data_IF_789843241549
#
_entry.id   IF_789843241549
#
_cell.length_a   1.000
_cell.length_b   1.000
_cell.length_c   1.000
_cell.angle_alpha   90.00
_cell.angle_beta   90.00
_cell.angle_gamma   90.00
#
_symmetry.space_group_name_H-M   'P 1'
#
loop_
_entity.id
_entity.type
_entity.pdbx_description
1 polymer ?
2 non-polymer ?
#
# COMPACT_ATOMS: atom_id res chain seq x y z
N UNK A 11 17.83 22.21 -5.07
CA UNK A 11 17.10 21.43 -6.06
C UNK A 11 16.16 20.42 -5.39
N UNK A 12 15.78 19.40 -6.14
CA UNK A 12 14.91 18.35 -5.63
C UNK A 12 15.67 17.20 -5.00
N UNK A 13 17.01 17.22 -5.05
CA UNK A 13 17.78 16.04 -4.64
C UNK A 13 17.67 15.83 -3.13
N UNK A 14 17.86 16.89 -2.34
CA UNK A 14 17.90 16.73 -0.89
C UNK A 14 16.56 16.29 -0.31
N UNK A 15 15.43 16.94 -0.58
CA UNK A 15 14.16 16.45 0.01
C UNK A 15 13.80 15.06 -0.46
N UNK A 16 14.05 14.74 -1.73
CA UNK A 16 13.76 13.41 -2.24
C UNK A 16 14.63 12.36 -1.54
N UNK A 17 15.91 12.67 -1.35
CA UNK A 17 16.81 11.72 -0.68
C UNK A 17 16.38 11.51 0.76
N UNK A 18 16.05 12.59 1.48
CA UNK A 18 15.65 12.45 2.87
C UNK A 18 14.35 11.67 3.00
N UNK A 19 13.37 11.97 2.14
CA UNK A 19 12.12 11.24 2.20
C UNK A 19 12.27 9.79 1.77
N UNK A 20 13.15 9.51 0.82
CA UNK A 20 13.42 8.13 0.44
C UNK A 20 14.08 7.37 1.58
N UNK A 21 15.01 8.00 2.29
CA UNK A 21 15.60 7.36 3.46
C UNK A 21 14.55 7.09 4.53
N UNK A 22 13.66 8.05 4.76
CA UNK A 22 12.59 7.84 5.74
C UNK A 22 11.67 6.71 5.32
N UNK A 23 11.29 6.66 4.04
CA UNK A 23 10.41 5.61 3.58
C UNK A 23 11.06 4.24 3.61
N UNK A 24 12.34 4.16 3.26
CA UNK A 24 13.06 2.89 3.31
C UNK A 24 13.18 2.40 4.75
N UNK A 25 13.62 3.27 5.65
CA UNK A 25 13.84 2.83 7.04
C UNK A 25 12.54 2.66 7.80
N UNK A 26 11.41 3.17 7.30
CA UNK A 26 10.12 2.96 7.94
C UNK A 26 9.36 1.78 7.35
N UNK A 27 9.71 1.34 6.14
CA UNK A 27 9.06 0.21 5.51
C UNK A 27 9.91 -1.06 5.50
N UNK A 28 11.21 -0.94 5.79
CA UNK A 28 12.07 -2.12 5.92
C UNK A 28 11.89 -2.65 7.33
N UNK A 29 10.84 -3.45 7.49
CA UNK A 29 10.48 -4.04 8.78
C UNK A 29 10.45 -5.56 8.63
N UNK A 30 11.49 -6.27 9.07
CA UNK A 30 11.51 -7.73 8.87
C UNK A 30 10.40 -8.47 9.59
N UNK A 31 9.74 -7.84 10.57
CA UNK A 31 8.67 -8.50 11.30
C UNK A 31 7.39 -8.66 10.49
N UNK A 32 7.26 -7.97 9.37
CA UNK A 32 6.02 -8.03 8.60
C UNK A 32 5.69 -9.44 8.08
N UNK A 33 6.60 -10.16 7.41
CA UNK A 33 6.24 -11.51 6.96
C UNK A 33 5.96 -12.47 8.10
N UNK A 34 6.54 -12.25 9.27
CA UNK A 34 6.38 -13.14 10.42
C UNK A 34 5.55 -12.48 11.53
N UNK A 35 4.62 -11.61 11.17
CA UNK A 35 3.82 -10.91 12.18
C UNK A 35 2.92 -11.89 12.93
N UNK A 36 2.16 -12.70 12.21
CA UNK A 36 1.22 -13.63 12.83
C UNK A 36 1.99 -14.71 13.60
N UNK A 37 3.02 -15.35 13.02
CA UNK A 37 3.79 -16.33 13.82
C UNK A 37 4.39 -15.74 15.07
N UNK A 38 4.78 -14.46 15.06
CA UNK A 38 5.37 -13.85 16.24
C UNK A 38 4.40 -13.83 17.41
N UNK A 39 3.17 -13.39 17.16
CA UNK A 39 2.17 -13.23 18.21
C UNK A 39 1.15 -14.35 18.23
N UNK A 40 1.46 -15.49 17.61
CA UNK A 40 0.65 -16.69 17.75
C UNK A 40 1.44 -17.84 18.36
N UNK A 41 2.65 -17.57 18.86
CA UNK A 41 3.48 -18.59 19.45
C UNK A 41 3.84 -18.26 20.88
N UNK A 42 4.98 -18.79 21.35
CA UNK A 42 5.36 -18.57 22.75
C UNK A 42 5.68 -17.12 23.08
N UNK A 43 5.97 -16.28 22.09
CA UNK A 43 6.32 -14.90 22.37
C UNK A 43 5.15 -14.13 22.98
N UNK A 44 3.93 -14.35 22.46
CA UNK A 44 2.75 -13.66 22.96
C UNK A 44 1.66 -14.57 23.49
N UNK A 45 1.63 -15.84 23.09
CA UNK A 45 0.66 -16.81 23.58
C UNK A 45 -0.78 -16.33 23.33
N UNK A 46 -1.04 -15.99 22.06
CA UNK A 46 -2.35 -15.54 21.63
C UNK A 46 -2.94 -16.53 20.65
N UNK A 47 -4.18 -16.95 20.89
CA UNK A 47 -4.85 -17.87 20.00
C UNK A 47 -5.22 -17.19 18.68
N UNK A 48 -5.24 -17.98 17.61
CA UNK A 48 -5.57 -17.46 16.29
C UNK A 48 -7.02 -16.98 16.19
N UNK A 49 -7.90 -17.48 17.06
CA UNK A 49 -9.30 -17.05 17.01
C UNK A 49 -9.44 -15.57 17.33
N UNK A 50 -8.71 -15.08 18.34
CA UNK A 50 -8.74 -13.67 18.68
C UNK A 50 -7.88 -12.83 17.75
N UNK A 51 -6.99 -13.46 16.98
CA UNK A 51 -6.10 -12.71 16.10
C UNK A 51 -6.87 -12.11 14.94
N UNK A 52 -7.74 -12.90 14.31
CA UNK A 52 -8.41 -12.49 13.07
C UNK A 52 -9.84 -12.00 13.27
N UNK A 53 -10.35 -12.01 14.49
CA UNK A 53 -11.72 -11.57 14.75
C UNK A 53 -11.82 -10.36 15.67
N UNK A 54 -10.91 -10.22 16.63
CA UNK A 54 -10.96 -9.12 17.58
C UNK A 54 -9.67 -8.30 17.62
N UNK A 55 -8.74 -8.52 16.70
CA UNK A 55 -7.47 -7.80 16.72
C UNK A 55 -7.26 -7.12 15.36
N UNK A 56 -7.29 -7.91 14.29
CA UNK A 56 -7.06 -7.36 12.96
C UNK A 56 -8.13 -6.37 12.50
N UNK A 57 -9.43 -6.63 12.65
CA UNK A 57 -10.42 -5.62 12.21
C UNK A 57 -10.29 -4.30 12.95
N UNK A 58 -9.70 -4.30 14.14
CA UNK A 58 -9.44 -3.04 14.83
C UNK A 58 -8.51 -2.17 14.00
N UNK A 59 -7.54 -2.79 13.31
CA UNK A 59 -6.66 -2.03 12.43
C UNK A 59 -7.43 -1.37 11.31
N UNK A 60 -8.36 -2.10 10.68
CA UNK A 60 -9.14 -1.51 9.58
C UNK A 60 -10.02 -0.38 10.08
N UNK A 61 -10.68 -0.56 11.22
CA UNK A 61 -11.53 0.49 11.77
C UNK A 61 -10.71 1.72 12.12
N UNK A 62 -9.54 1.53 12.74
CA UNK A 62 -8.66 2.65 13.03
C UNK A 62 -8.17 3.32 11.76
N UNK A 63 -7.85 2.52 10.74
CA UNK A 63 -7.41 3.08 9.46
C UNK A 63 -8.46 4.00 8.88
N UNK A 64 -9.72 3.56 8.87
CA UNK A 64 -10.79 4.42 8.35
C UNK A 64 -10.96 5.67 9.21
N UNK A 65 -11.06 5.48 10.53
CA UNK A 65 -11.38 6.59 11.41
C UNK A 65 -10.28 7.64 11.39
N UNK A 66 -9.03 7.21 11.26
CA UNK A 66 -7.89 8.13 11.26
C UNK A 66 -7.53 8.62 9.87
N UNK A 67 -8.01 7.96 8.81
CA UNK A 67 -7.90 8.54 7.48
C UNK A 67 -8.94 9.64 7.29
N UNK A 68 -10.05 9.57 8.01
CA UNK A 68 -11.05 10.62 7.92
C UNK A 68 -10.49 12.02 8.19
N UNK A 69 -9.65 12.27 9.19
CA UNK A 69 -9.10 13.62 9.37
C UNK A 69 -7.79 13.90 8.66
N UNK A 70 -7.10 12.89 8.14
CA UNK A 70 -5.78 13.13 7.54
C UNK A 70 -5.91 14.02 6.31
N UNK A 71 -6.80 13.67 5.39
CA UNK A 71 -6.96 14.51 4.20
C UNK A 71 -7.56 15.87 4.53
N UNK A 72 -8.27 15.98 5.65
CA UNK A 72 -8.81 17.26 6.06
C UNK A 72 -7.71 18.21 6.52
N UNK A 73 -6.76 17.69 7.31
CA UNK A 73 -5.84 18.55 8.06
C UNK A 73 -4.38 18.43 7.67
N UNK A 74 -4.03 17.59 6.68
CA UNK A 74 -2.62 17.44 6.33
C UNK A 74 -2.11 18.67 5.59
N UNK A 75 -2.88 19.17 4.62
CA UNK A 75 -2.44 20.33 3.86
C UNK A 75 -2.31 21.57 4.74
N UNK A 76 -3.16 21.69 5.77
CA UNK A 76 -3.07 22.82 6.69
C UNK A 76 -1.76 22.80 7.47
N UNK A 77 -1.32 21.61 7.89
CA UNK A 77 -0.13 21.48 8.73
C UNK A 77 1.11 21.28 7.87
N UNK A 78 0.94 21.39 6.54
CA UNK A 78 2.06 21.38 5.58
C UNK A 78 2.83 20.07 5.59
N UNK A 79 2.13 18.96 5.89
CA UNK A 79 2.58 17.60 5.57
C UNK A 79 3.74 17.10 6.41
N UNK A 80 4.40 17.96 7.18
CA UNK A 80 5.54 17.46 7.94
C UNK A 80 5.12 16.84 9.27
N UNK A 81 4.30 17.50 10.10
CA UNK A 81 3.92 16.89 11.38
C UNK A 81 3.24 15.55 11.25
N UNK A 82 2.46 15.34 10.19
CA UNK A 82 1.84 14.03 9.99
C UNK A 82 2.89 12.97 9.71
N UNK A 83 3.93 13.32 8.95
CA UNK A 83 5.04 12.40 8.73
C UNK A 83 5.76 12.13 10.04
N UNK A 84 6.02 13.19 10.83
CA UNK A 84 6.62 13.01 12.14
C UNK A 84 5.70 12.19 13.04
N UNK A 85 4.39 12.41 12.90
CA UNK A 85 3.42 11.59 13.64
C UNK A 85 3.51 10.13 13.23
N UNK A 86 3.83 9.85 11.97
CA UNK A 86 4.04 8.47 11.55
C UNK A 86 5.25 7.86 12.24
N UNK A 87 6.35 8.61 12.34
CA UNK A 87 7.51 8.10 13.04
C UNK A 87 7.26 7.90 14.52
N UNK A 88 6.49 8.79 15.14
CA UNK A 88 6.14 8.63 16.55
C UNK A 88 5.26 7.40 16.73
N UNK A 89 4.26 7.23 15.86
CA UNK A 89 3.41 6.05 15.95
C UNK A 89 4.17 4.78 15.63
N UNK A 90 5.18 4.86 14.76
CA UNK A 90 6.03 3.69 14.51
C UNK A 90 6.76 3.26 15.78
N UNK A 91 7.28 4.22 16.55
CA UNK A 91 7.96 3.89 17.79
C UNK A 91 6.99 3.30 18.79
N UNK A 92 5.80 3.90 18.92
CA UNK A 92 4.82 3.41 19.88
C UNK A 92 4.31 2.03 19.48
N UNK A 93 4.03 1.83 18.19
CA UNK A 93 3.49 0.55 17.73
C UNK A 93 4.44 -0.59 18.07
N UNK A 94 5.70 -0.47 17.68
CA UNK A 94 6.64 -1.56 17.91
C UNK A 94 7.09 -1.63 19.37
N UNK A 95 7.07 -0.52 20.09
CA UNK A 95 7.34 -0.58 21.53
C UNK A 95 6.26 -1.37 22.25
N UNK A 96 5.00 -1.19 21.85
CA UNK A 96 3.92 -1.96 22.46
C UNK A 96 3.91 -3.40 21.97
N UNK A 97 4.30 -3.63 20.72
CA UNK A 97 4.43 -4.99 20.21
C UNK A 97 5.63 -5.71 20.81
N UNK A 98 6.57 -4.97 21.39
CA UNK A 98 7.76 -5.58 21.97
C UNK A 98 7.54 -5.99 23.42
N UNK A 99 6.96 -5.10 24.22
CA UNK A 99 6.81 -5.31 25.66
C UNK A 99 5.34 -5.21 26.06
N UNK A 100 4.46 -5.72 25.23
CA UNK A 100 3.05 -5.70 25.53
C UNK A 100 2.39 -7.06 25.43
N UNK A 101 1.69 -7.47 26.48
CA UNK A 101 1.03 -8.77 26.53
C UNK A 101 -0.49 -8.59 26.56
N UNK A 102 -1.19 -9.61 26.09
CA UNK A 102 -2.64 -9.63 26.13
C UNK A 102 -3.28 -9.02 24.91
N UNK A 103 -4.61 -9.21 24.82
CA UNK A 103 -5.37 -8.69 23.70
C UNK A 103 -5.44 -7.17 23.75
N UNK A 104 -5.53 -6.60 24.97
CA UNK A 104 -5.73 -5.17 25.11
C UNK A 104 -4.61 -4.37 24.45
N UNK A 105 -3.36 -4.81 24.64
CA UNK A 105 -2.23 -4.11 24.03
C UNK A 105 -2.28 -4.21 22.51
N UNK A 106 -2.67 -5.38 21.99
CA UNK A 106 -2.71 -5.57 20.53
C UNK A 106 -3.71 -4.64 19.86
N UNK A 107 -4.85 -4.38 20.50
CA UNK A 107 -5.82 -3.46 19.90
C UNK A 107 -5.23 -2.06 19.78
N UNK A 108 -4.50 -1.61 20.79
CA UNK A 108 -3.81 -0.32 20.72
C UNK A 108 -2.74 -0.35 19.64
N UNK A 109 -2.07 -1.49 19.48
CA UNK A 109 -1.07 -1.64 18.43
C UNK A 109 -1.71 -1.46 17.05
N UNK A 110 -2.86 -2.08 16.83
CA UNK A 110 -3.53 -1.95 15.55
C UNK A 110 -4.05 -0.52 15.35
N UNK A 111 -4.50 0.13 16.42
CA UNK A 111 -4.91 1.52 16.34
C UNK A 111 -3.74 2.40 15.87
N UNK A 112 -2.57 2.18 16.46
CA UNK A 112 -1.40 2.97 16.07
C UNK A 112 -0.91 2.61 14.68
N UNK A 113 -1.11 1.37 14.24
CA UNK A 113 -0.76 1.02 12.87
C UNK A 113 -1.70 1.68 11.86
N UNK A 114 -2.99 1.80 12.21
CA UNK A 114 -3.89 2.59 11.40
C UNK A 114 -3.46 4.04 11.32
N UNK A 115 -3.00 4.60 12.45
CA UNK A 115 -2.39 5.91 12.44
C UNK A 115 -1.20 5.96 11.48
N UNK A 116 -0.37 4.91 11.51
CA UNK A 116 0.82 4.86 10.67
C UNK A 116 0.45 4.91 9.20
N UNK A 117 -0.55 4.15 8.79
CA UNK A 117 -0.94 4.14 7.38
C UNK A 117 -1.60 5.45 6.97
N UNK A 118 -2.49 5.98 7.84
CA UNK A 118 -3.11 7.26 7.54
C UNK A 118 -2.06 8.36 7.40
N UNK A 119 -0.93 8.23 8.09
CA UNK A 119 0.17 9.17 7.89
C UNK A 119 1.08 8.78 6.73
N UNK A 120 1.07 7.51 6.31
CA UNK A 120 1.75 7.13 5.08
C UNK A 120 1.15 7.84 3.88
N UNK A 121 -0.16 8.09 3.94
CA UNK A 121 -0.79 8.92 2.90
C UNK A 121 -0.11 10.29 2.81
N UNK A 122 0.09 10.92 3.97
CA UNK A 122 0.79 12.21 4.00
C UNK A 122 2.25 12.07 3.56
N UNK A 123 2.88 10.94 3.88
CA UNK A 123 4.23 10.69 3.40
C UNK A 123 4.28 10.70 1.88
N UNK A 124 3.29 10.09 1.24
CA UNK A 124 3.22 10.12 -0.22
C UNK A 124 2.99 11.53 -0.74
N UNK A 125 2.13 12.31 -0.08
CA UNK A 125 1.80 13.64 -0.59
C UNK A 125 2.92 14.65 -0.37
N UNK A 126 3.76 14.43 0.65
CA UNK A 126 4.70 15.46 1.09
C UNK A 126 5.68 15.83 -0.01
N UNK A 127 6.22 14.83 -0.72
CA UNK A 127 7.28 15.13 -1.68
C UNK A 127 6.74 15.95 -2.84
N UNK A 128 5.49 15.74 -3.23
CA UNK A 128 4.87 16.64 -4.20
C UNK A 128 4.61 18.01 -3.58
N UNK A 129 4.44 18.08 -2.27
CA UNK A 129 4.28 19.39 -1.65
C UNK A 129 5.57 20.20 -1.58
N UNK A 130 6.72 19.62 -1.92
CA UNK A 130 8.00 20.29 -1.69
C UNK A 130 8.84 20.43 -2.94
N UNK A 131 8.60 19.67 -4.00
CA UNK A 131 9.42 19.75 -5.21
C UNK A 131 8.63 20.46 -6.30
N UNK A 132 9.36 20.99 -7.28
CA UNK A 132 8.73 21.66 -8.40
C UNK A 132 8.00 20.65 -9.28
N UNK A 133 6.96 21.09 -10.00
CA UNK A 133 6.18 20.14 -10.81
C UNK A 133 7.00 19.41 -11.86
N UNK A 134 8.09 20.01 -12.35
CA UNK A 134 8.85 19.39 -13.41
C UNK A 134 9.40 18.02 -13.00
N UNK A 135 9.72 17.84 -11.73
CA UNK A 135 10.24 16.58 -11.24
C UNK A 135 9.15 15.62 -10.78
N UNK A 136 7.88 16.04 -10.84
CA UNK A 136 6.79 15.25 -10.28
C UNK A 136 6.76 13.83 -10.84
N UNK A 137 7.23 13.65 -12.08
CA UNK A 137 7.35 12.30 -12.61
C UNK A 137 8.46 11.53 -11.90
N UNK A 138 9.70 12.00 -12.02
CA UNK A 138 10.84 11.23 -11.55
C UNK A 138 10.67 10.84 -10.09
N UNK A 139 10.60 11.85 -9.23
CA UNK A 139 10.38 11.70 -7.80
C UNK A 139 9.34 10.62 -7.54
N UNK A 140 8.20 10.71 -8.25
CA UNK A 140 7.12 9.76 -8.07
C UNK A 140 7.65 8.34 -8.00
N UNK A 141 8.23 7.88 -9.11
CA UNK A 141 8.71 6.52 -9.16
C UNK A 141 9.63 6.23 -8.00
N UNK A 142 10.61 7.09 -7.79
CA UNK A 142 11.61 6.86 -6.74
C UNK A 142 10.90 6.57 -5.44
N UNK A 143 9.98 7.46 -5.04
CA UNK A 143 9.34 7.29 -3.74
C UNK A 143 8.68 5.92 -3.66
N UNK A 144 7.82 5.60 -4.63
CA UNK A 144 7.16 4.32 -4.61
C UNK A 144 8.18 3.20 -4.60
N UNK A 145 9.17 3.29 -5.51
CA UNK A 145 10.18 2.26 -5.61
C UNK A 145 10.80 2.01 -4.26
N UNK A 146 11.17 3.09 -3.57
CA UNK A 146 11.89 2.94 -2.31
C UNK A 146 11.07 2.10 -1.35
N UNK A 147 9.79 2.46 -1.17
CA UNK A 147 8.94 1.69 -0.27
C UNK A 147 8.96 0.23 -0.65
N UNK A 148 8.67 -0.05 -1.93
CA UNK A 148 8.67 -1.43 -2.38
C UNK A 148 10.03 -2.07 -2.13
N UNK A 149 11.10 -1.39 -2.50
CA UNK A 149 12.43 -1.92 -2.26
C UNK A 149 12.60 -2.25 -0.79
N UNK A 150 12.25 -1.28 0.08
CA UNK A 150 12.37 -1.52 1.51
C UNK A 150 11.69 -2.82 1.88
N UNK A 151 10.44 -2.98 1.45
CA UNK A 151 9.69 -4.18 1.75
C UNK A 151 10.53 -5.41 1.42
N UNK A 152 10.90 -5.56 0.15
CA UNK A 152 11.57 -6.79 -0.23
C UNK A 152 12.88 -6.93 0.53
N UNK A 153 13.61 -5.82 0.70
CA UNK A 153 14.82 -5.86 1.51
C UNK A 153 14.51 -6.46 2.87
N UNK A 154 13.59 -5.82 3.60
CA UNK A 154 13.21 -6.34 4.90
C UNK A 154 12.82 -7.80 4.81
N UNK A 155 12.01 -8.13 3.81
CA UNK A 155 11.53 -9.51 3.68
C UNK A 155 12.72 -10.46 3.61
N UNK A 156 13.65 -10.20 2.69
CA UNK A 156 14.74 -11.15 2.53
C UNK A 156 15.58 -11.16 3.80
N UNK A 157 15.74 -10.00 4.44
CA UNK A 157 16.47 -9.94 5.68
C UNK A 157 15.86 -10.91 6.69
N UNK A 158 14.54 -10.83 6.86
CA UNK A 158 13.86 -11.75 7.77
C UNK A 158 14.16 -13.18 7.39
N UNK A 159 14.04 -13.51 6.10
CA UNK A 159 14.29 -14.87 5.66
C UNK A 159 15.71 -15.28 6.01
N UNK A 160 16.69 -14.40 5.79
CA UNK A 160 18.06 -14.73 6.13
C UNK A 160 18.17 -15.00 7.63
N UNK A 161 17.54 -14.17 8.45
CA UNK A 161 17.64 -14.35 9.89
C UNK A 161 16.85 -15.56 10.37
N UNK A 162 16.09 -16.20 9.49
CA UNK A 162 15.42 -17.46 9.83
C UNK A 162 16.25 -18.60 9.26
N UNK A 163 16.96 -18.34 8.16
CA UNK A 163 17.66 -19.41 7.45
C UNK A 163 19.15 -19.45 7.74
N UNK A 164 19.78 -18.30 8.01
CA UNK A 164 21.22 -18.26 8.20
C UNK A 164 21.63 -17.75 9.58
N UNK A 165 20.68 -17.43 10.45
CA UNK A 165 20.99 -16.89 11.77
C UNK A 165 20.26 -17.53 12.93
N UNK A 166 19.16 -18.26 12.68
CA UNK A 166 18.32 -18.83 13.73
C UNK A 166 17.90 -17.75 14.72
N UNK A 167 17.49 -16.61 14.17
CA UNK A 167 17.16 -15.42 14.96
C UNK A 167 15.68 -15.44 15.31
N UNK A 168 15.37 -15.25 16.59
CA UNK A 168 14.00 -15.33 17.07
C UNK A 168 13.18 -14.14 16.55
N UNK A 169 11.86 -14.31 16.60
CA UNK A 169 10.96 -13.26 16.11
C UNK A 169 11.03 -12.01 16.97
N UNK A 170 11.31 -12.16 18.26
CA UNK A 170 11.47 -10.99 19.13
C UNK A 170 12.65 -10.14 18.68
N UNK A 171 13.77 -10.79 18.31
CA UNK A 171 14.91 -10.04 17.81
C UNK A 171 14.61 -9.38 16.47
N UNK A 172 13.85 -10.06 15.61
CA UNK A 172 13.40 -9.43 14.37
C UNK A 172 12.59 -8.18 14.68
N UNK A 173 11.69 -8.26 15.67
CA UNK A 173 10.87 -7.11 16.01
C UNK A 173 11.71 -5.95 16.55
N UNK A 174 12.69 -6.23 17.41
CA UNK A 174 13.46 -5.13 17.97
C UNK A 174 14.35 -4.50 16.90
N UNK A 175 14.92 -5.30 16.00
CA UNK A 175 15.70 -4.68 14.92
C UNK A 175 14.80 -3.91 13.97
N UNK A 176 13.56 -4.35 13.77
CA UNK A 176 12.64 -3.56 12.95
C UNK A 176 12.29 -2.25 13.63
N UNK A 177 12.11 -2.27 14.96
CA UNK A 177 11.89 -1.04 15.71
C UNK A 177 13.08 -0.10 15.59
N UNK A 178 14.30 -0.65 15.64
CA UNK A 178 15.49 0.16 15.44
C UNK A 178 15.52 0.75 14.04
N UNK A 179 15.10 -0.03 13.05
CA UNK A 179 15.07 0.47 11.67
C UNK A 179 14.08 1.63 11.53
N UNK A 180 12.88 1.49 12.10
CA UNK A 180 11.91 2.57 12.04
C UNK A 180 12.29 3.70 12.99
N UNK A 181 13.16 3.44 13.97
CA UNK A 181 13.67 4.51 14.81
C UNK A 181 14.54 5.47 14.01
N UNK A 182 15.37 4.93 13.11
CA UNK A 182 16.16 5.78 12.22
C UNK A 182 15.24 6.55 11.28
N UNK A 183 14.13 5.94 10.87
CA UNK A 183 13.17 6.63 10.01
C UNK A 183 12.62 7.88 10.70
N UNK A 184 12.36 7.79 12.01
CA UNK A 184 11.90 8.96 12.74
C UNK A 184 12.94 10.07 12.72
N UNK A 185 14.22 9.72 12.91
CA UNK A 185 15.29 10.71 12.87
C UNK A 185 15.39 11.35 11.50
N UNK A 186 15.26 10.56 10.44
CA UNK A 186 15.31 11.12 9.08
C UNK A 186 14.10 12.01 8.82
N UNK A 187 12.93 11.63 9.32
CA UNK A 187 11.74 12.46 9.15
C UNK A 187 11.86 13.76 9.92
N UNK A 188 12.62 13.77 11.02
CA UNK A 188 12.86 15.02 11.73
C UNK A 188 13.62 16.01 10.87
N UNK A 189 14.45 15.54 9.93
CA UNK A 189 15.28 16.38 9.10
C UNK A 189 14.63 16.76 7.78
N UNK A 190 13.39 16.37 7.56
CA UNK A 190 12.73 16.69 6.30
C UNK A 190 12.53 18.19 6.17
N UNK A 191 12.83 18.79 5.01
CA UNK A 191 12.55 20.22 4.83
C UNK A 191 11.06 20.51 4.92
N UNK A 192 10.74 21.63 5.54
CA UNK A 192 9.34 22.03 5.71
C UNK A 192 8.83 22.68 4.44
N UNK A 193 7.70 22.22 3.88
CA UNK A 193 7.15 22.87 2.70
C UNK A 193 6.70 24.29 3.02
N UNK A 194 6.75 25.15 2.01
CA UNK A 194 6.37 26.54 2.18
C UNK A 194 4.86 26.66 2.37
N UNK A 195 4.46 27.76 3.01
CA UNK A 195 3.05 27.97 3.32
C UNK A 195 2.23 28.13 2.05
N UNK A 196 1.00 27.62 2.09
CA UNK A 196 0.06 27.67 0.96
C UNK A 196 0.66 27.09 -0.31
N UNK A 261 -21.01 26.21 7.86
CA UNK A 261 -20.66 26.33 6.44
C UNK A 261 -19.74 25.19 6.04
N UNK A 262 -20.07 23.97 6.49
CA UNK A 262 -19.28 22.80 6.12
C UNK A 262 -19.42 22.52 4.62
N UNK A 263 -20.61 22.74 4.07
CA UNK A 263 -20.87 22.42 2.66
C UNK A 263 -19.94 23.21 1.74
N UNK A 264 -19.48 24.39 2.18
CA UNK A 264 -18.53 25.15 1.39
C UNK A 264 -17.28 24.34 1.12
N UNK A 265 -16.76 23.65 2.15
CA UNK A 265 -15.61 22.78 1.94
C UNK A 265 -15.88 21.78 0.83
N UNK A 266 -17.10 21.23 0.79
CA UNK A 266 -17.45 20.30 -0.29
C UNK A 266 -17.29 20.96 -1.65
N UNK A 267 -17.77 22.20 -1.79
CA UNK A 267 -17.61 22.89 -3.07
C UNK A 267 -16.14 23.14 -3.36
N UNK A 268 -15.32 23.30 -2.30
CA UNK A 268 -13.88 23.39 -2.51
C UNK A 268 -13.36 22.11 -3.15
N UNK A 269 -13.86 20.95 -2.71
CA UNK A 269 -13.53 19.70 -3.38
C UNK A 269 -13.95 19.75 -4.84
N UNK A 270 -15.09 20.37 -5.15
CA UNK A 270 -15.52 20.48 -6.52
C UNK A 270 -14.60 21.39 -7.33
N UNK A 271 -13.87 22.28 -6.66
CA UNK A 271 -12.87 23.10 -7.33
C UNK A 271 -11.54 22.39 -7.46
N UNK A 272 -11.42 21.17 -6.93
CA UNK A 272 -10.18 20.41 -6.98
C UNK A 272 -10.29 19.10 -7.75
N UNK A 273 -11.45 18.48 -7.76
CA UNK A 273 -11.68 17.22 -8.48
C UNK A 273 -12.14 17.42 -9.91
N UNK A 274 -12.24 18.65 -10.39
CA UNK A 274 -12.60 18.95 -11.77
C UNK A 274 -11.40 19.34 -12.61
N UNK A 275 -10.18 19.04 -12.16
CA UNK A 275 -8.97 19.52 -12.81
C UNK A 275 -8.51 18.50 -13.85
N UNK A 276 -8.77 18.80 -15.12
CA UNK A 276 -8.24 18.03 -16.26
C UNK A 276 -8.58 16.55 -16.10
N UNK A 277 -9.86 16.29 -15.81
CA UNK A 277 -10.38 14.92 -15.69
C UNK A 277 -9.52 14.08 -14.74
N UNK A 278 -9.25 14.65 -13.57
CA UNK A 278 -8.53 13.91 -12.54
C UNK A 278 -9.41 12.88 -11.85
N UNK A 279 -10.73 13.02 -11.98
CA UNK A 279 -11.64 12.00 -11.48
C UNK A 279 -11.38 10.64 -12.11
N UNK A 280 -10.98 10.63 -13.38
CA UNK A 280 -10.77 9.37 -14.09
C UNK A 280 -9.64 8.57 -13.44
N UNK A 281 -8.48 9.20 -13.25
CA UNK A 281 -7.38 8.55 -12.54
C UNK A 281 -7.77 8.26 -11.10
N UNK A 282 -8.47 9.20 -10.46
CA UNK A 282 -8.93 8.97 -9.10
C UNK A 282 -9.91 7.81 -9.02
N UNK A 283 -10.82 7.72 -10.00
CA UNK A 283 -11.77 6.62 -10.02
C UNK A 283 -11.06 5.28 -10.21
N UNK A 284 -10.02 5.25 -11.05
CA UNK A 284 -9.23 4.04 -11.15
C UNK A 284 -8.55 3.71 -9.83
N UNK A 285 -7.97 4.72 -9.17
CA UNK A 285 -7.31 4.49 -7.89
C UNK A 285 -8.30 4.00 -6.84
N UNK A 286 -9.49 4.61 -6.78
CA UNK A 286 -10.46 4.24 -5.76
C UNK A 286 -10.97 2.81 -5.94
N UNK A 287 -10.78 2.21 -7.10
CA UNK A 287 -11.30 0.87 -7.38
C UNK A 287 -10.22 -0.17 -7.58
N UNK A 288 -9.11 0.15 -8.24
CA UNK A 288 -8.09 -0.85 -8.51
C UNK A 288 -7.30 -1.20 -7.26
N UNK A 289 -6.96 -0.21 -6.44
CA UNK A 289 -6.12 -0.49 -5.28
C UNK A 289 -6.88 -1.24 -4.19
N UNK A 290 -8.21 -1.14 -4.14
CA UNK A 290 -8.97 -1.96 -3.21
C UNK A 290 -8.85 -3.44 -3.57
N UNK A 291 -9.03 -3.76 -4.85
CA UNK A 291 -8.81 -5.12 -5.30
C UNK A 291 -7.37 -5.57 -5.11
N UNK A 292 -6.41 -4.65 -5.29
CA UNK A 292 -5.02 -4.99 -5.06
C UNK A 292 -4.78 -5.36 -3.60
N UNK A 293 -5.33 -4.59 -2.67
CA UNK A 293 -5.18 -4.90 -1.25
C UNK A 293 -5.85 -6.21 -0.90
N UNK A 294 -7.02 -6.49 -1.48
CA UNK A 294 -7.68 -7.77 -1.23
C UNK A 294 -6.85 -8.93 -1.76
N UNK A 295 -6.27 -8.78 -2.95
CA UNK A 295 -5.41 -9.82 -3.50
C UNK A 295 -4.19 -10.05 -2.62
N UNK A 296 -3.60 -8.96 -2.11
CA UNK A 296 -2.48 -9.10 -1.18
C UNK A 296 -2.91 -9.84 0.08
N UNK A 297 -4.11 -9.54 0.59
CA UNK A 297 -4.56 -10.20 1.81
C UNK A 297 -4.76 -11.69 1.60
N UNK A 298 -5.33 -12.09 0.46
CA UNK A 298 -5.77 -13.47 0.29
C UNK A 298 -4.88 -14.30 -0.63
N UNK A 299 -3.79 -13.74 -1.14
CA UNK A 299 -2.91 -14.52 -2.01
C UNK A 299 -2.17 -15.60 -1.21
N UNK A 300 -1.82 -15.32 0.04
CA UNK A 300 -1.21 -16.34 0.88
C UNK A 300 -2.18 -17.50 1.12
N UNK A 301 -3.46 -17.18 1.35
CA UNK A 301 -4.47 -18.22 1.53
C UNK A 301 -4.61 -19.05 0.26
N UNK A 302 -4.64 -18.39 -0.91
CA UNK A 302 -4.74 -19.14 -2.15
C UNK A 302 -3.53 -20.03 -2.37
N UNK A 303 -2.34 -19.51 -2.08
CA UNK A 303 -1.12 -20.32 -2.25
C UNK A 303 -1.12 -21.52 -1.32
N UNK A 304 -1.55 -21.34 -0.07
CA UNK A 304 -1.65 -22.46 0.84
C UNK A 304 -2.67 -23.49 0.34
N UNK A 305 -3.79 -23.01 -0.21
CA UNK A 305 -4.81 -23.92 -0.72
C UNK A 305 -4.30 -24.72 -1.92
N UNK A 306 -3.56 -24.07 -2.82
CA UNK A 306 -3.16 -24.73 -4.06
C UNK A 306 -2.12 -25.81 -3.80
N UNK A 307 -1.13 -25.53 -2.94
CA UNK A 307 -0.07 -26.49 -2.63
C UNK A 307 0.02 -26.62 -1.11
N UNK A 308 -0.81 -27.48 -0.51
CA UNK A 308 -0.79 -27.62 0.95
C UNK A 308 0.46 -28.31 1.46
N UNK A 309 1.57 -27.59 1.47
CA UNK A 309 2.85 -28.10 1.96
C UNK A 309 3.24 -27.35 3.22
N UNK A 310 3.66 -28.09 4.24
CA UNK A 310 4.07 -27.47 5.50
C UNK A 310 5.34 -26.65 5.36
N UNK A 311 6.15 -26.90 4.33
CA UNK A 311 7.38 -26.18 4.10
C UNK A 311 7.22 -25.10 3.04
N UNK A 312 5.99 -24.78 2.63
CA UNK A 312 5.77 -23.77 1.61
C UNK A 312 5.92 -22.35 2.11
N UNK A 313 5.95 -22.14 3.43
CA UNK A 313 6.03 -20.79 3.97
C UNK A 313 7.27 -20.05 3.45
N UNK A 314 8.43 -20.70 3.54
CA UNK A 314 9.65 -20.10 2.99
C UNK A 314 9.50 -19.86 1.49
N UNK A 315 8.79 -20.76 0.79
CA UNK A 315 8.56 -20.55 -0.64
C UNK A 315 7.51 -19.47 -0.89
N UNK A 316 6.67 -19.17 0.09
CA UNK A 316 5.62 -18.19 -0.13
C UNK A 316 6.14 -16.77 0.07
N UNK A 317 6.54 -16.43 1.29
CA UNK A 317 6.90 -15.05 1.59
C UNK A 317 8.03 -14.55 0.72
N UNK A 318 9.06 -15.37 0.52
CA UNK A 318 10.17 -14.98 -0.35
C UNK A 318 9.67 -14.58 -1.73
N UNK A 319 8.73 -15.35 -2.28
CA UNK A 319 8.16 -15.00 -3.58
C UNK A 319 7.56 -13.59 -3.52
N UNK A 320 6.75 -13.34 -2.49
CA UNK A 320 6.21 -12.00 -2.31
C UNK A 320 7.34 -10.97 -2.37
N UNK A 321 8.43 -11.25 -1.66
CA UNK A 321 9.60 -10.38 -1.70
C UNK A 321 9.97 -10.04 -3.13
N UNK A 322 10.31 -11.05 -3.93
CA UNK A 322 10.76 -10.74 -5.29
C UNK A 322 9.63 -10.09 -6.08
N UNK A 323 8.39 -10.52 -5.83
CA UNK A 323 7.26 -9.87 -6.47
C UNK A 323 7.26 -8.38 -6.16
N UNK A 324 7.40 -8.04 -4.87
CA UNK A 324 7.50 -6.64 -4.49
C UNK A 324 8.67 -5.98 -5.19
N UNK A 325 9.81 -6.66 -5.25
CA UNK A 325 10.97 -6.11 -5.94
C UNK A 325 10.62 -5.80 -7.39
N UNK A 326 9.89 -6.71 -8.04
CA UNK A 326 9.47 -6.43 -9.41
C UNK A 326 8.67 -5.14 -9.48
N UNK A 327 7.72 -4.97 -8.57
CA UNK A 327 6.97 -3.73 -8.53
C UNK A 327 7.90 -2.54 -8.34
N UNK A 328 8.90 -2.68 -7.48
CA UNK A 328 9.88 -1.61 -7.31
C UNK A 328 10.48 -1.23 -8.65
N UNK A 329 10.93 -2.23 -9.42
CA UNK A 329 11.49 -1.94 -10.74
C UNK A 329 10.47 -1.21 -11.59
N UNK A 330 9.21 -1.67 -11.55
CA UNK A 330 8.17 -1.00 -12.31
C UNK A 330 8.03 0.45 -11.86
N UNK A 331 8.06 0.69 -10.55
CA UNK A 331 8.06 2.07 -10.08
C UNK A 331 9.29 2.80 -10.57
N UNK A 332 10.46 2.18 -10.48
CA UNK A 332 11.67 2.78 -11.01
C UNK A 332 11.60 2.92 -12.53
N UNK A 333 10.70 2.17 -13.17
CA UNK A 333 10.48 2.36 -14.60
C UNK A 333 9.88 3.74 -14.87
N UNK A 334 8.97 4.20 -14.02
CA UNK A 334 8.31 5.48 -14.27
C UNK A 334 9.30 6.64 -14.14
N UNK A 335 10.06 6.65 -13.05
CA UNK A 335 10.95 7.78 -12.79
C UNK A 335 12.09 7.89 -13.78
N UNK A 336 12.75 6.78 -14.07
CA UNK A 336 13.99 6.83 -14.85
C UNK A 336 13.75 7.19 -16.30
N UNK A 337 12.77 6.56 -16.95
CA UNK A 337 12.54 6.82 -18.37
C UNK A 337 11.86 8.17 -18.52
N UNK A 338 12.13 8.82 -19.65
CA UNK A 338 11.56 10.13 -19.97
C UNK A 338 10.61 9.95 -21.15
N UNK A 339 9.37 9.60 -20.85
CA UNK A 339 8.31 9.47 -21.84
C UNK A 339 7.09 10.22 -21.32
N UNK A 340 6.47 11.02 -22.18
CA UNK A 340 5.27 11.75 -21.78
C UNK A 340 4.17 10.78 -21.39
N UNK A 341 3.51 11.05 -20.26
CA UNK A 341 2.44 10.22 -19.76
C UNK A 341 1.07 10.85 -19.88
N UNK A 342 0.99 12.09 -20.36
CA UNK A 342 -0.30 12.73 -20.57
C UNK A 342 -0.95 12.34 -21.89
N UNK A 343 -0.21 11.72 -22.81
CA UNK A 343 -0.77 11.10 -23.99
C UNK A 343 -0.85 9.58 -23.88
N UNK A 344 0.13 8.96 -23.23
CA UNK A 344 0.17 7.52 -23.05
C UNK A 344 -0.50 7.07 -21.76
N UNK A 345 -1.06 7.98 -20.97
CA UNK A 345 -1.66 7.60 -19.71
C UNK A 345 -2.86 6.69 -19.88
N UNK A 346 -3.76 7.03 -20.81
CA UNK A 346 -4.93 6.19 -21.05
C UNK A 346 -4.54 4.83 -21.63
N UNK A 347 -3.64 4.83 -22.61
CA UNK A 347 -3.21 3.58 -23.22
C UNK A 347 -2.51 2.69 -22.21
N UNK A 348 -1.60 3.26 -21.41
CA UNK A 348 -0.93 2.48 -20.39
C UNK A 348 -1.92 1.96 -19.36
N UNK A 349 -2.87 2.80 -18.95
CA UNK A 349 -3.87 2.38 -17.98
C UNK A 349 -4.65 1.17 -18.50
N UNK A 350 -5.17 1.25 -19.72
CA UNK A 350 -6.00 0.17 -20.21
C UNK A 350 -5.18 -1.09 -20.46
N UNK A 351 -3.96 -0.94 -21.00
CA UNK A 351 -3.13 -2.09 -21.30
C UNK A 351 -2.74 -2.81 -20.02
N UNK A 352 -2.28 -2.08 -19.01
CA UNK A 352 -1.86 -2.74 -17.79
C UNK A 352 -3.04 -3.13 -16.91
N UNK A 353 -4.22 -2.56 -17.11
CA UNK A 353 -5.40 -3.05 -16.39
C UNK A 353 -5.87 -4.38 -16.97
N UNK A 354 -5.89 -4.51 -18.30
CA UNK A 354 -6.21 -5.83 -18.86
C UNK A 354 -5.08 -6.81 -18.54
N UNK A 355 -3.85 -6.33 -18.38
CA UNK A 355 -2.76 -7.20 -17.92
C UNK A 355 -3.03 -7.70 -16.51
N UNK A 356 -3.49 -6.80 -15.62
CA UNK A 356 -3.84 -7.21 -14.27
C UNK A 356 -4.96 -8.24 -14.27
N UNK A 357 -5.99 -8.01 -15.09
CA UNK A 357 -7.10 -8.96 -15.16
C UNK A 357 -6.62 -10.32 -15.68
N UNK A 358 -5.80 -10.30 -16.73
CA UNK A 358 -5.29 -11.55 -17.28
C UNK A 358 -4.39 -12.29 -16.32
N UNK A 359 -3.60 -11.56 -15.52
CA UNK A 359 -2.75 -12.20 -14.53
C UNK A 359 -3.57 -12.79 -13.40
N UNK A 360 -4.61 -12.07 -12.97
CA UNK A 360 -5.49 -12.61 -11.92
C UNK A 360 -6.19 -13.87 -12.40
N UNK A 361 -6.64 -13.88 -13.66
CA UNK A 361 -7.25 -15.09 -14.21
C UNK A 361 -6.24 -16.20 -14.41
N UNK A 362 -5.00 -15.85 -14.76
CA UNK A 362 -3.97 -16.85 -15.02
C UNK A 362 -3.63 -17.64 -13.77
N UNK A 363 -3.40 -16.96 -12.65
CA UNK A 363 -2.99 -17.63 -11.43
C UNK A 363 -4.14 -18.24 -10.65
N UNK A 364 -5.39 -18.02 -11.09
CA UNK A 364 -6.50 -18.76 -10.52
C UNK A 364 -6.72 -20.08 -11.25
N UNK A 365 -6.52 -20.09 -12.57
CA UNK A 365 -6.88 -21.26 -13.37
C UNK A 365 -5.76 -22.29 -13.40
N UNK A 366 -4.51 -21.85 -13.50
CA UNK A 366 -3.39 -22.78 -13.66
C UNK A 366 -3.20 -23.62 -12.41
N UNK A 367 -3.09 -24.94 -12.59
CA UNK A 367 -2.90 -25.87 -11.49
C UNK A 367 -1.42 -26.17 -11.25
N UNK A 368 -0.63 -25.11 -11.09
CA UNK A 368 0.78 -25.24 -10.75
C UNK A 368 1.22 -23.96 -10.06
N UNK A 369 1.90 -24.10 -8.91
CA UNK A 369 2.22 -22.94 -8.09
C UNK A 369 3.23 -22.03 -8.74
N UNK A 370 4.04 -22.52 -9.70
CA UNK A 370 5.01 -21.66 -10.35
C UNK A 370 4.33 -20.70 -11.31
N UNK A 371 3.34 -21.18 -12.06
CA UNK A 371 2.57 -20.28 -12.92
C UNK A 371 1.81 -19.26 -12.08
N UNK A 372 1.28 -19.67 -10.93
CA UNK A 372 0.59 -18.73 -10.05
C UNK A 372 1.56 -17.70 -9.48
N UNK A 373 2.78 -18.11 -9.13
CA UNK A 373 3.78 -17.16 -8.67
C UNK A 373 4.12 -16.15 -9.76
N UNK A 374 4.29 -16.62 -11.00
CA UNK A 374 4.57 -15.70 -12.11
C UNK A 374 3.41 -14.74 -12.32
N UNK A 375 2.18 -15.24 -12.25
CA UNK A 375 1.03 -14.37 -12.40
C UNK A 375 0.94 -13.32 -11.31
N UNK A 376 1.21 -13.71 -10.06
CA UNK A 376 1.22 -12.75 -8.97
C UNK A 376 2.31 -11.70 -9.15
N UNK A 377 3.50 -12.12 -9.58
CA UNK A 377 4.57 -11.17 -9.83
C UNK A 377 4.18 -10.17 -10.91
N UNK A 378 3.59 -10.67 -12.00
CA UNK A 378 3.17 -9.79 -13.08
C UNK A 378 2.10 -8.82 -12.60
N UNK A 379 1.12 -9.32 -11.85
CA UNK A 379 0.05 -8.47 -11.35
C UNK A 379 0.60 -7.38 -10.43
N UNK A 380 1.47 -7.75 -9.49
CA UNK A 380 2.00 -6.77 -8.55
C UNK A 380 2.82 -5.72 -9.27
N UNK A 381 3.71 -6.15 -10.19
CA UNK A 381 4.54 -5.19 -10.90
C UNK A 381 3.72 -4.25 -11.77
N UNK A 382 2.75 -4.81 -12.51
CA UNK A 382 1.92 -3.97 -13.38
C UNK A 382 1.08 -2.99 -12.56
N UNK A 383 0.51 -3.46 -11.45
CA UNK A 383 -0.27 -2.55 -10.61
C UNK A 383 0.61 -1.47 -10.02
N UNK A 384 1.82 -1.81 -9.60
CA UNK A 384 2.69 -0.79 -9.01
C UNK A 384 3.08 0.26 -10.03
N UNK A 385 3.38 -0.16 -11.26
CA UNK A 385 3.63 0.80 -12.33
C UNK A 385 2.41 1.67 -12.58
N UNK A 386 1.22 1.05 -12.60
CA UNK A 386 0.00 1.80 -12.87
C UNK A 386 -0.29 2.81 -11.76
N UNK A 387 -0.09 2.42 -10.50
CA UNK A 387 -0.37 3.33 -9.40
C UNK A 387 0.67 4.43 -9.34
N UNK A 388 1.92 4.15 -9.72
CA UNK A 388 2.89 5.23 -9.82
C UNK A 388 2.48 6.24 -10.88
N UNK A 389 2.04 5.75 -12.04
CA UNK A 389 1.55 6.66 -13.09
C UNK A 389 0.35 7.44 -12.59
N UNK A 390 -0.57 6.78 -11.89
CA UNK A 390 -1.77 7.42 -11.38
C UNK A 390 -1.41 8.54 -10.41
N UNK A 391 -0.50 8.26 -9.48
CA UNK A 391 -0.12 9.26 -8.48
C UNK A 391 0.56 10.43 -9.14
N UNK A 392 1.47 10.16 -10.09
CA UNK A 392 2.15 11.24 -10.80
C UNK A 392 1.17 12.12 -11.57
N UNK A 393 0.23 11.48 -12.29
CA UNK A 393 -0.73 12.24 -13.09
C UNK A 393 -1.69 13.02 -12.23
N UNK A 394 -2.08 12.47 -11.07
CA UNK A 394 -2.94 13.21 -10.15
C UNK A 394 -2.20 14.41 -9.57
N UNK A 395 -0.92 14.22 -9.22
CA UNK A 395 -0.15 15.33 -8.66
C UNK A 395 0.07 16.44 -9.67
N UNK A 396 0.37 16.08 -10.92
CA UNK A 396 0.66 17.09 -11.94
C UNK A 396 -0.60 17.86 -12.31
N UNK A 397 -1.70 17.15 -12.54
CA UNK A 397 -2.92 17.78 -13.04
C UNK A 397 -3.76 18.40 -11.92
N UNK A 398 -3.33 18.30 -10.67
CA UNK A 398 -4.15 18.79 -9.56
C UNK A 398 -4.34 20.30 -9.61
N UNK A 399 -3.28 21.04 -9.92
CA UNK A 399 -3.25 22.51 -9.97
C UNK A 399 -3.76 23.16 -8.68
N UNK A 400 -3.86 22.39 -7.60
CA UNK A 400 -4.17 22.89 -6.28
C UNK A 400 -3.20 22.25 -5.30
N UNK A 401 -2.93 22.95 -4.20
CA UNK A 401 -2.00 22.47 -3.19
C UNK A 401 -2.53 21.28 -2.40
N UNK A 402 -3.80 20.93 -2.54
CA UNK A 402 -4.41 19.85 -1.76
C UNK A 402 -3.96 18.48 -2.27
N UNK A 403 -2.67 18.20 -2.05
CA UNK A 403 -2.12 16.92 -2.49
C UNK A 403 -2.58 15.77 -1.60
N UNK A 404 -2.58 15.97 -0.28
CA UNK A 404 -3.01 14.92 0.63
C UNK A 404 -4.52 14.80 0.73
N UNK A 405 -5.26 15.81 0.28
CA UNK A 405 -6.71 15.68 0.24
C UNK A 405 -7.13 14.70 -0.83
N UNK A 406 -6.55 14.80 -2.02
CA UNK A 406 -6.89 13.87 -3.10
C UNK A 406 -6.39 12.47 -2.77
N UNK A 407 -5.13 12.36 -2.35
CA UNK A 407 -4.60 11.05 -1.98
C UNK A 407 -5.37 10.47 -0.79
N UNK A 408 -5.66 11.31 0.21
CA UNK A 408 -6.37 10.83 1.38
C UNK A 408 -7.78 10.37 1.07
N UNK A 409 -8.52 11.16 0.30
CA UNK A 409 -9.90 10.79 -0.02
C UNK A 409 -9.92 9.58 -0.95
N UNK A 410 -8.96 9.49 -1.86
CA UNK A 410 -8.87 8.32 -2.73
C UNK A 410 -8.62 7.06 -1.90
N UNK A 411 -7.67 7.13 -0.97
CA UNK A 411 -7.37 5.97 -0.14
C UNK A 411 -8.53 5.62 0.76
N UNK A 412 -9.25 6.63 1.28
CA UNK A 412 -10.40 6.36 2.14
C UNK A 412 -11.53 5.70 1.36
N UNK A 413 -11.83 6.20 0.17
CA UNK A 413 -12.87 5.59 -0.66
C UNK A 413 -12.48 4.18 -1.07
N UNK A 414 -11.20 3.98 -1.40
CA UNK A 414 -10.73 2.65 -1.76
C UNK A 414 -10.83 1.70 -0.57
N UNK A 415 -10.52 2.19 0.62
CA UNK A 415 -10.65 1.37 1.82
C UNK A 415 -12.10 1.00 2.09
N UNK A 416 -13.01 1.95 1.90
CA UNK A 416 -14.43 1.66 2.07
C UNK A 416 -14.87 0.60 1.08
N UNK A 417 -14.45 0.73 -0.19
CA UNK A 417 -14.81 -0.25 -1.21
C UNK A 417 -14.24 -1.62 -0.86
N UNK A 418 -12.97 -1.66 -0.42
CA UNK A 418 -12.34 -2.92 -0.07
C UNK A 418 -13.05 -3.59 1.11
N UNK A 419 -13.39 -2.82 2.14
CA UNK A 419 -14.09 -3.38 3.29
C UNK A 419 -15.48 -3.91 2.89
N UNK A 420 -16.22 -3.14 2.09
CA UNK A 420 -17.54 -3.58 1.66
C UNK A 420 -17.45 -4.86 0.83
N UNK A 421 -16.49 -4.90 -0.10
CA UNK A 421 -16.40 -6.04 -1.00
C UNK A 421 -15.83 -7.27 -0.30
N UNK A 422 -14.98 -7.10 0.71
CA UNK A 422 -14.51 -8.23 1.48
C UNK A 422 -15.56 -8.73 2.46
N UNK A 423 -16.47 -7.85 2.90
CA UNK A 423 -17.60 -8.31 3.70
C UNK A 423 -18.57 -9.10 2.83
N UNK A 424 -18.80 -8.62 1.60
CA UNK A 424 -19.70 -9.31 0.69
C UNK A 424 -19.11 -10.66 0.27
N UNK A 425 -17.81 -10.71 -0.01
CA UNK A 425 -17.19 -11.86 -0.65
C UNK A 425 -16.71 -12.88 0.38
N UNK A 426 -16.06 -12.43 1.45
CA UNK A 426 -15.42 -13.35 2.38
C UNK A 426 -16.19 -13.52 3.69
N UNK A 427 -16.76 -12.46 4.24
CA UNK A 427 -17.39 -12.55 5.55
C UNK A 427 -18.58 -13.50 5.53
N UNK A 428 -18.81 -14.17 6.66
CA UNK A 428 -19.90 -15.12 6.76
C UNK A 428 -21.26 -14.44 6.58
N UNK A 429 -21.36 -13.19 7.06
CA UNK A 429 -22.60 -12.40 6.93
C UNK A 429 -22.86 -12.08 5.46
N UNK A 430 -21.82 -12.16 4.62
CA UNK A 430 -21.91 -11.91 3.20
C UNK A 430 -22.12 -13.19 2.42
N UNK A 431 -21.71 -13.17 1.15
CA UNK A 431 -21.89 -14.34 0.29
C UNK A 431 -20.96 -15.47 0.69
N UNK A 432 -19.78 -15.14 1.23
CA UNK A 432 -18.82 -16.10 1.76
C UNK A 432 -18.42 -17.10 0.65
N UNK A 433 -17.74 -16.54 -0.37
CA UNK A 433 -17.26 -17.44 -1.41
C UNK A 433 -16.02 -18.19 -0.94
N UNK A 434 -15.79 -19.39 -1.49
CA UNK A 434 -14.56 -20.11 -1.18
C UNK A 434 -13.36 -19.49 -1.88
N UNK A 435 -12.17 -19.91 -1.46
CA UNK A 435 -10.94 -19.36 -2.02
C UNK A 435 -10.80 -19.71 -3.50
N UNK A 436 -11.40 -20.82 -3.93
CA UNK A 436 -11.33 -21.20 -5.35
C UNK A 436 -12.06 -20.18 -6.23
N UNK A 437 -13.19 -19.67 -5.75
CA UNK A 437 -13.97 -18.70 -6.51
C UNK A 437 -13.62 -17.27 -6.13
N UNK A 438 -12.93 -17.06 -5.00
CA UNK A 438 -12.55 -15.72 -4.58
C UNK A 438 -11.65 -15.06 -5.61
N UNK A 439 -10.65 -15.78 -6.10
CA UNK A 439 -9.75 -15.16 -7.08
C UNK A 439 -10.42 -15.05 -8.44
N UNK A 440 -11.39 -15.92 -8.74
CA UNK A 440 -12.18 -15.76 -9.95
C UNK A 440 -12.96 -14.46 -9.92
N UNK A 441 -13.60 -14.16 -8.79
CA UNK A 441 -14.39 -12.92 -8.71
C UNK A 441 -13.47 -11.71 -8.65
N UNK A 442 -12.29 -11.85 -8.03
CA UNK A 442 -11.31 -10.76 -8.08
C UNK A 442 -10.88 -10.47 -9.52
N UNK A 443 -10.60 -11.53 -10.29
CA UNK A 443 -10.23 -11.34 -11.68
C UNK A 443 -11.36 -10.75 -12.51
N UNK A 444 -12.60 -11.18 -12.25
CA UNK A 444 -13.74 -10.61 -12.95
C UNK A 444 -13.91 -9.14 -12.61
N UNK A 445 -13.71 -8.78 -11.35
CA UNK A 445 -13.81 -7.37 -10.94
C UNK A 445 -12.74 -6.53 -11.63
N UNK A 446 -11.50 -7.03 -11.67
CA UNK A 446 -10.45 -6.28 -12.34
C UNK A 446 -10.70 -6.21 -13.86
N UNK A 447 -11.26 -7.26 -14.44
CA UNK A 447 -11.61 -7.23 -15.85
C UNK A 447 -12.72 -6.22 -16.12
N UNK A 448 -13.68 -6.11 -15.21
CA UNK A 448 -14.73 -5.09 -15.34
C UNK A 448 -14.11 -3.70 -15.28
N UNK A 449 -13.17 -3.50 -14.34
CA UNK A 449 -12.49 -2.20 -14.24
C UNK A 449 -11.75 -1.88 -15.52
N UNK A 450 -11.05 -2.87 -16.07
CA UNK A 450 -10.31 -2.66 -17.32
C UNK A 450 -11.26 -2.36 -18.48
N UNK A 451 -12.38 -3.08 -18.56
CA UNK A 451 -13.32 -2.87 -19.66
C UNK A 451 -14.06 -1.56 -19.56
N UNK A 452 -14.20 -1.01 -18.35
CA UNK A 452 -14.78 0.32 -18.20
C UNK A 452 -13.91 1.35 -18.92
N UNK A 453 -12.59 1.26 -18.73
CA UNK A 453 -11.67 2.16 -19.40
C UNK A 453 -11.42 1.76 -20.85
N UNK A 454 -11.59 0.48 -21.18
CA UNK A 454 -11.56 0.06 -22.57
C UNK A 454 -12.68 0.69 -23.37
N UNK A 455 -13.91 0.60 -22.86
CA UNK A 455 -15.05 1.15 -23.57
C UNK A 455 -14.99 2.68 -23.62
N UNK A 456 -14.57 3.30 -22.52
CA UNK A 456 -14.48 4.76 -22.48
C UNK A 456 -13.44 5.27 -23.45
N UNK A 457 -12.27 4.64 -23.50
CA UNK A 457 -11.22 5.08 -24.42
C UNK A 457 -11.65 4.88 -25.87
N UNK A 458 -12.29 3.75 -26.18
CA UNK A 458 -12.76 3.50 -27.54
C UNK A 458 -13.85 4.48 -27.95
N UNK A 459 -14.79 4.78 -27.05
CA UNK A 459 -15.83 5.75 -27.36
C UNK A 459 -15.24 7.15 -27.56
N UNK A 460 -14.29 7.54 -26.71
CA UNK A 460 -13.63 8.83 -26.87
C UNK A 460 -12.78 8.84 -28.14
N UNK A 461 -12.03 7.77 -28.38
CA UNK A 461 -11.16 7.64 -29.54
C UNK A 461 -10.17 8.80 -29.64
#
# INVERSE_FOLDING_TARGET
MDCYRTSLSSSWIYPTVILCLFGFFSMMRPSEPFLIPYLSGPDKNLTSAEITNEIFPVWTYSYLVLLLPVFVLTDYVRYKPVIILQGISFIITWLLLLFGQGVKTMQVVEFFYGMVTAAEVAYYAYIYSVVSPEHYQRVSGYCRSVTLAAYTAGSVLAQLLVSLANMSYFYLNVISLASVSVAFLFSLFLPMPKKSMFFHAKPSREIKKSSSVNPVLEETHEGEAPGCEEQKPTSEILSTSGKLNKGQLNSLKPSNVTVDVFVQWFQDLKECYSSKRLFYWSLWWAFATAGFNQVLNYVQILWDYKAPSQDSSIYNGAVEAIATFGGAVAAFAVGYVKVNWDLLGELALVVFSVVNAGSLFLMHYTANIWACYAGYLIFKSSYMLLITIAVFQIAVNLNVERYALVFGINTFIALVIQTIMTVIVVDQRGLNLPVSIQFLVYGSYFAVIAGIFLMRSMYITYSTKSQKDVQSPAPSENPDVSHPEEESNIIMSTKL
#
